data_IF_842184022132
#
_entry.id   IF_842184022132
#
_cell.length_a   1.000
_cell.length_b   1.000
_cell.length_c   1.000
_cell.angle_alpha   90.00
_cell.angle_beta   90.00
_cell.angle_gamma   90.00
#
_symmetry.space_group_name_H-M   'P 1'
#
loop_
_entity.id
_entity.type
_entity.pdbx_description
1 polymer ?
#
# COMPACT_ATOMS: atom_id res chain seq x y z
N UNK A 1 -7.49 14.29 -5.69
CA UNK A 1 -8.24 13.02 -6.67
C UNK A 1 -8.56 11.69 -6.20
N UNK A 2 -9.67 11.42 -6.66
CA UNK A 2 -10.26 10.17 -6.46
C UNK A 2 -9.74 9.52 -7.52
N UNK A 3 -10.11 8.04 -6.93
CA UNK A 3 -9.52 7.13 -7.79
C UNK A 3 -9.80 5.50 -7.14
N UNK A 4 -9.02 4.45 -7.38
CA UNK A 4 -9.47 3.27 -7.11
C UNK A 4 -8.08 2.44 -7.05
N UNK A 5 -7.63 1.84 -5.98
CA UNK A 5 -6.20 1.03 -5.93
C UNK A 5 -6.66 -0.60 -5.55
N UNK A 6 -6.07 -1.26 -5.32
CA UNK A 6 -6.10 -2.47 -5.14
C UNK A 6 -5.03 -2.91 -4.37
N UNK A 7 -5.54 -3.29 -2.90
CA UNK A 7 -4.63 -3.95 -1.87
C UNK A 7 -4.57 -5.68 -2.29
N UNK A 8 -2.91 -6.06 -2.09
CA UNK A 8 -2.31 -6.91 -2.60
C UNK A 8 -2.33 -7.82 -1.57
N UNK A 9 -2.72 -8.96 -1.05
CA UNK A 9 -2.69 -9.93 0.10
C UNK A 9 -2.00 -11.46 -0.71
N UNK A 10 -0.77 -11.56 -0.15
CA UNK A 10 -0.28 -13.46 -0.63
C UNK A 10 -1.08 -14.10 0.21
N UNK A 11 -1.36 -14.94 -0.53
CA UNK A 11 -1.74 -16.37 0.28
C UNK A 11 -0.98 -17.42 -0.31
N UNK A 12 -0.67 -18.50 0.60
CA UNK A 12 -0.10 -19.74 0.29
C UNK A 12 -0.93 -20.42 0.87
N UNK A 13 -0.74 -21.58 -0.08
CA UNK A 13 -1.87 -23.35 0.42
C UNK A 13 -0.75 -24.20 -0.06
N UNK A 14 -1.05 -25.46 1.36
CA UNK A 14 -0.15 -26.78 0.38
C UNK A 14 -1.46 -26.99 0.06
N UNK A 15 -0.56 -27.76 -1.32
CA UNK A 15 -1.29 -28.89 -2.19
C UNK A 15 -1.43 -30.55 -1.45
N UNK A 16 -1.91 -31.11 -2.06
CA UNK A 16 -1.64 -32.61 -1.41
C UNK A 16 -0.73 -33.42 -1.58
N UNK A 17 0.48 -32.25 -2.09
CA UNK A 17 1.94 -33.46 -2.40
C UNK A 17 2.71 -32.40 -1.24
N UNK A 18 2.02 -31.67 -0.88
CA UNK A 18 3.23 -30.91 0.35
C UNK A 18 3.61 -29.58 -0.43
N UNK A 19 3.46 -29.05 -1.62
CA UNK A 19 4.29 -28.10 -2.30
C UNK A 19 3.17 -26.92 -1.63
N UNK A 20 3.77 -25.92 -1.62
CA UNK A 20 3.44 -24.54 -1.31
C UNK A 20 2.87 -23.72 -2.36
N UNK A 21 1.88 -23.67 -2.68
CA UNK A 21 1.27 -22.73 -3.71
C UNK A 21 0.69 -21.11 -2.97
N UNK A 22 1.46 -20.57 -3.54
CA UNK A 22 1.48 -18.24 -3.79
C UNK A 22 0.21 -18.22 -4.44
N UNK A 23 -0.64 -17.70 -4.23
CA UNK A 23 -1.45 -16.71 -4.90
C UNK A 23 -1.92 -15.17 -4.39
N UNK A 24 -2.18 -14.42 -5.30
CA UNK A 24 -2.26 -13.18 -4.80
C UNK A 24 -4.04 -13.00 -4.83
N UNK A 25 -4.44 -12.45 -3.80
CA UNK A 25 -5.44 -11.61 -3.82
C UNK A 25 -5.96 -10.25 -3.57
N UNK A 26 -6.45 -9.40 -4.40
CA UNK A 26 -6.33 -8.22 -5.06
C UNK A 26 -7.88 -7.64 -4.58
N UNK A 27 -7.76 -7.07 -3.57
CA UNK A 27 -9.29 -6.01 -3.05
C UNK A 27 -9.48 -5.05 -3.32
N UNK A 28 -10.40 -4.65 -3.87
CA UNK A 28 -10.73 -3.04 -4.31
C UNK A 28 -10.79 -2.37 -3.82
N UNK A 29 -10.40 -1.60 -3.32
CA UNK A 29 -10.49 0.18 -2.48
C UNK A 29 -10.59 1.29 -3.21
N UNK A 30 -11.48 2.25 -2.71
CA UNK A 30 -11.77 3.43 -3.32
C UNK A 30 -10.77 3.82 -2.10
N UNK A 31 -9.83 5.54 -3.08
CA UNK A 31 -8.86 6.05 -2.97
C UNK A 31 -8.47 7.98 -3.05
N UNK A 32 -7.91 8.80 -2.16
CA UNK A 32 -7.54 9.41 -3.09
C UNK A 32 -6.16 10.02 -2.94
N UNK A 33 -6.08 10.71 -3.78
CA UNK A 33 -4.48 10.78 -4.12
C UNK A 33 -4.17 11.98 -3.38
N UNK A 34 -2.94 12.30 -2.65
CA UNK A 34 -2.37 13.45 -1.96
C UNK A 34 -1.26 14.14 -2.16
N UNK A 35 -0.49 14.44 -2.08
CA UNK A 35 1.07 15.07 -2.18
C UNK A 35 1.85 15.25 -1.09
N UNK A 36 2.86 14.47 -1.18
CA UNK A 36 3.84 14.33 0.13
C UNK A 36 4.33 15.51 -0.15
N UNK A 37 4.53 15.84 1.77
CA UNK A 37 4.84 16.76 2.16
C UNK A 37 6.37 16.68 2.01
N UNK A 38 7.29 18.11 1.92
CA UNK A 38 8.36 17.94 2.04
C UNK A 38 9.22 17.34 3.13
N UNK A 39 8.99 17.54 3.93
CA UNK A 39 9.36 16.67 5.35
C UNK A 39 8.91 14.95 5.33
N UNK A 40 8.03 14.78 5.05
CA UNK A 40 8.14 13.49 4.57
C UNK A 40 8.88 12.75 3.24
N UNK A 41 8.91 13.17 2.22
CA UNK A 41 9.46 12.90 1.54
C UNK A 41 11.36 12.92 1.76
N UNK A 42 11.83 14.08 2.46
CA UNK A 42 13.25 14.01 2.98
C UNK A 42 13.35 12.82 4.34
N UNK A 43 12.42 12.60 5.23
CA UNK A 43 12.66 11.69 6.25
C UNK A 43 12.95 10.05 5.27
N UNK A 44 11.66 9.69 4.48
CA UNK A 44 11.71 8.86 3.79
C UNK A 44 12.92 8.39 2.73
N UNK A 45 13.18 9.55 2.39
CA UNK A 45 14.98 9.31 1.87
C UNK A 45 15.67 9.34 2.09
N UNK A 46 15.84 9.48 3.62
CA UNK A 46 17.11 9.22 4.89
C UNK A 46 17.16 7.53 4.79
N UNK A 47 15.56 7.36 5.04
CA UNK A 47 15.63 5.36 5.21
C UNK A 47 15.69 4.96 4.16
N UNK A 48 16.22 5.47 2.95
CA UNK A 48 16.56 4.84 1.81
C UNK A 48 15.22 4.41 0.92
N UNK A 49 13.99 4.71 1.35
CA UNK A 49 12.76 4.91 0.50
C UNK A 49 12.88 5.88 -0.56
N UNK A 50 11.87 5.21 -1.34
CA UNK A 50 12.26 6.19 -2.87
C UNK A 50 10.20 6.85 -3.05
N UNK A 51 9.83 7.39 -1.94
CA UNK A 51 8.12 7.52 -1.88
C UNK A 51 8.19 8.34 -2.87
N UNK A 52 6.43 8.14 -3.31
CA UNK A 52 5.76 8.56 -4.74
C UNK A 52 5.10 9.40 -4.39
N UNK A 53 4.15 8.88 -3.50
CA UNK A 53 2.73 9.80 -3.08
C UNK A 53 1.82 9.04 -1.86
N UNK A 54 1.19 9.23 -1.61
CA UNK A 54 0.25 9.25 -0.44
C UNK A 54 -1.25 9.07 -0.87
N UNK A 55 -2.18 8.08 -0.20
CA UNK A 55 -3.07 7.92 -0.88
C UNK A 55 -3.92 7.58 0.63
N UNK A 56 -5.08 8.27 0.47
CA UNK A 56 -6.28 7.97 2.01
C UNK A 56 -7.43 7.15 1.12
N UNK A 57 -7.50 6.46 2.82
CA UNK A 57 -8.55 6.06 2.20
C UNK A 57 -9.81 5.37 3.78
N UNK A 58 -10.88 5.31 3.50
CA UNK A 58 -11.32 4.21 4.94
C UNK A 58 -10.46 3.48 5.36
N UNK A 59 -10.25 3.82 6.96
CA UNK A 59 -9.24 3.01 7.99
C UNK A 59 -9.72 1.69 7.77
N UNK A 60 -10.92 1.28 7.65
CA UNK A 60 -11.59 -0.10 7.65
C UNK A 60 -11.07 -0.89 6.41
N UNK A 61 -10.90 -0.14 5.49
CA UNK A 61 -9.81 -0.74 4.11
C UNK A 61 -9.04 -1.30 4.38
N UNK A 62 -7.88 -0.81 5.27
CA UNK A 62 -6.85 -1.74 5.05
C UNK A 62 -6.57 -2.89 6.64
N UNK A 63 -5.80 -3.57 6.26
CA UNK A 63 -5.65 -4.57 6.70
C UNK A 63 -4.09 -5.05 7.26
N UNK A 64 -3.15 -4.53 6.80
CA UNK A 64 -1.62 -4.69 7.03
C UNK A 64 -1.04 -5.21 5.85
N UNK A 65 -1.80 -5.10 4.90
CA UNK A 65 -1.28 -5.33 3.51
C UNK A 65 0.38 -4.52 3.28
N UNK A 66 1.22 -5.03 2.42
CA UNK A 66 2.55 -4.14 2.42
C UNK A 66 2.05 -4.00 1.08
N UNK A 67 1.70 -4.09 0.13
CA UNK A 67 1.74 -3.75 -1.54
C UNK A 67 0.40 -3.43 -1.82
N UNK A 68 0.31 -2.38 -2.26
CA UNK A 68 -1.09 -1.92 -3.78
C UNK A 68 -0.76 -1.48 -4.71
N UNK A 69 -1.57 -1.76 -5.79
CA UNK A 69 -1.62 -1.64 -7.13
C UNK A 69 -2.31 0.02 -7.09
N UNK A 70 -1.84 1.23 -7.34
CA UNK A 70 -2.52 1.89 -8.16
C UNK A 70 -2.04 2.34 -9.23
N UNK A 71 -2.86 2.63 -10.32
CA UNK A 71 -2.91 3.06 -11.79
C UNK A 71 -1.87 2.47 -12.53
N UNK A 72 -2.39 0.91 -12.59
CA UNK A 72 -1.42 -0.27 -12.91
C UNK A 72 -0.14 0.06 -12.65
N UNK A 73 0.35 0.33 -11.57
CA UNK A 73 2.02 0.46 -11.16
C UNK A 73 1.44 -0.41 -9.97
N UNK A 74 2.61 -1.14 -9.24
CA UNK A 74 2.84 -1.72 -7.85
C UNK A 74 3.83 -0.97 -7.17
N UNK A 75 2.99 -0.27 -6.26
CA UNK A 75 4.03 0.40 -4.77
C UNK A 75 3.85 -0.34 -3.28
N UNK A 76 5.03 -0.43 -2.87
CA UNK A 76 5.29 -0.65 -1.19
C UNK A 76 4.46 -0.01 -0.17
N UNK A 77 3.76 -0.04 0.78
CA UNK A 77 3.72 0.54 1.31
C UNK A 77 4.25 0.65 2.74
N UNK A 78 5.07 1.51 2.55
CA UNK A 78 6.37 1.76 3.97
C UNK A 78 5.74 1.96 5.15
N UNK A 79 4.46 2.96 5.15
CA UNK A 79 4.16 3.51 6.46
C UNK A 79 2.57 3.86 6.49
N UNK A 80 2.29 3.79 7.02
CA UNK A 80 0.68 4.60 7.23
C UNK A 80 0.79 5.05 8.33
N UNK A 81 -0.25 6.22 8.83
CA UNK A 81 -0.57 6.89 9.69
C UNK A 81 -2.33 7.07 10.00
N UNK A 82 -2.80 6.34 11.28
CA UNK A 82 -4.24 6.66 11.26
C UNK A 82 -4.43 7.74 12.44
N UNK A 83 -5.19 9.05 11.98
CA UNK A 83 -5.30 10.07 13.19
C UNK A 83 -6.30 9.62 13.76
N UNK A 84 -6.04 9.89 15.02
CA UNK A 84 -7.09 9.67 16.08
C UNK A 84 -8.18 10.14 15.62
N UNK A 85 -9.56 9.60 15.83
CA UNK A 85 -11.11 9.93 15.69
C UNK A 85 -11.03 10.19 14.31
N UNK A 86 -10.39 9.80 13.65
CA UNK A 86 -10.55 9.67 11.85
C UNK A 86 -10.87 8.66 11.27
N UNK A 87 -11.94 8.17 10.40
CA UNK A 87 -12.23 7.08 10.18
C UNK A 87 -11.54 7.49 8.69
N UNK A 88 -10.17 7.94 8.28
CA UNK A 88 -9.50 7.90 7.49
C UNK A 88 -8.12 7.63 7.72
N UNK A 89 -6.91 6.21 6.75
CA UNK A 89 -5.88 5.88 7.17
C UNK A 89 -5.29 6.91 5.98
N UNK A 90 -3.86 7.17 5.87
CA UNK A 90 -2.83 7.56 5.35
C UNK A 90 -2.12 6.18 5.03
N UNK A 91 -1.58 5.89 3.51
CA UNK A 91 -0.79 5.08 2.98
C UNK A 91 -0.07 5.92 2.04
N UNK A 92 1.83 5.38 2.70
CA UNK A 92 2.47 6.06 2.28
C UNK A 92 3.36 5.13 1.64
N UNK A 93 2.91 5.34 -0.16
CA UNK A 93 4.11 4.40 -1.08
C UNK A 93 5.10 4.40 -1.19
N UNK A 94 5.74 3.52 -1.81
CA UNK A 94 7.17 3.83 -2.50
C UNK A 94 6.91 3.17 -3.65
N UNK A 95 8.23 3.66 -4.38
CA UNK A 95 8.81 2.83 -5.58
C UNK A 95 9.35 1.68 -5.16
N UNK A 96 8.94 0.18 -5.42
CA UNK A 96 9.25 -1.23 -5.34
C UNK A 96 10.89 -1.41 -6.28
N UNK A 97 11.58 -1.76 -5.85
CA UNK A 97 12.97 -1.90 -6.60
C UNK A 97 12.81 -3.51 -7.05
N UNK A 98 12.76 -2.78 -9.10
CA UNK A 98 12.92 -4.41 -9.79
C UNK A 98 11.54 -4.33 -10.20
N UNK A 99 10.62 -3.26 -9.81
CA UNK A 99 9.07 -3.35 -10.25
C UNK A 99 8.87 -2.51 -11.58
#
# INVERSE_FOLDING_TARGET
>A
MDGVAYLIKMKYKTDKIGQNISSEEKRKIYVSERALTRTEYFKAGQNGMNPRIMLTTAAVNYSGESVIEYENMRYGIYRTYHKFDSDEIELYLHKQAGT
#
